data_IF_013696880878
#
_entry.id   IF_013696880878
#
_cell.length_a   1.000
_cell.length_b   1.000
_cell.length_c   1.000
_cell.angle_alpha   90.00
_cell.angle_beta   90.00
_cell.angle_gamma   90.00
#
_symmetry.space_group_name_H-M   'P 1'
#
loop_
_entity.id
_entity.type
_entity.pdbx_description
1 polymer ?
#
# COMPACT_ATOMS: atom_id res chain seq x y z
N UNK A 1 21.63 -15.68 -4.11
CA UNK A 1 20.32 -15.56 -3.56
C UNK A 1 20.13 -16.98 -3.32
N UNK A 2 20.35 -17.39 -3.96
CA UNK A 2 19.59 -18.95 -3.63
C UNK A 2 19.70 -19.37 -2.47
N UNK A 3 20.80 -19.39 -2.19
CA UNK A 3 20.97 -19.72 -0.72
C UNK A 3 20.66 -19.05 0.43
N UNK A 4 19.62 -18.16 0.42
CA UNK A 4 19.09 -17.29 1.08
C UNK A 4 17.71 -18.07 2.17
N UNK A 5 17.91 -17.63 3.15
CA UNK A 5 16.82 -18.85 4.51
C UNK A 5 15.43 -17.97 4.27
N UNK A 6 15.23 -16.42 3.46
CA UNK A 6 14.07 -15.64 3.45
C UNK A 6 13.50 -16.30 1.77
N UNK A 7 14.37 -15.95 0.81
CA UNK A 7 13.33 -16.01 -0.10
C UNK A 7 14.37 -17.09 -1.66
N UNK A 8 15.39 -17.63 -0.49
CA UNK A 8 16.26 -18.82 -1.64
C UNK A 8 15.19 -19.84 -2.43
N UNK A 9 14.43 -19.94 -1.95
CA UNK A 9 12.88 -20.81 -2.52
C UNK A 9 12.38 -20.18 -3.79
N UNK A 10 12.14 -19.05 -3.81
CA UNK A 10 11.94 -18.05 -5.08
C UNK A 10 12.80 -18.25 -6.04
N UNK A 11 13.94 -17.58 -5.62
CA UNK A 11 15.06 -17.61 -6.58
C UNK A 11 15.06 -19.12 -6.95
N UNK A 12 15.49 -20.44 -6.29
CA UNK A 12 15.44 -21.30 -6.95
C UNK A 12 14.91 -21.61 -8.44
N UNK A 13 13.50 -21.22 -7.55
CA UNK A 13 12.39 -21.54 -8.71
C UNK A 13 12.65 -20.96 -9.68
N UNK A 14 12.66 -19.13 -10.14
CA UNK A 14 13.44 -18.54 -11.23
C UNK A 14 14.43 -19.30 -12.04
N UNK A 15 15.15 -19.53 -11.25
CA UNK A 15 16.70 -20.69 -11.44
C UNK A 15 15.57 -21.61 -12.82
N UNK A 16 15.16 -22.08 -11.76
CA UNK A 16 14.94 -23.77 -12.71
C UNK A 16 13.56 -22.70 -14.03
N UNK A 17 12.83 -22.28 -14.08
CA UNK A 17 12.02 -21.76 -15.01
C UNK A 17 13.04 -21.48 -16.02
N UNK A 18 14.21 -21.05 -16.25
CA UNK A 18 15.02 -20.73 -17.37
C UNK A 18 14.59 -19.37 -18.27
N UNK A 19 14.13 -18.25 -17.63
CA UNK A 19 13.92 -17.57 -18.22
C UNK A 19 12.07 -17.03 -18.66
N UNK A 20 11.60 -17.97 -18.39
CA UNK A 20 10.23 -18.30 -19.11
C UNK A 20 9.31 -17.49 -18.95
N UNK A 21 9.42 -16.70 -17.18
CA UNK A 21 8.67 -15.62 -16.90
C UNK A 21 9.49 -14.38 -17.04
N UNK A 22 8.87 -13.39 -18.31
CA UNK A 22 9.07 -12.42 -18.60
C UNK A 22 9.18 -11.17 -17.77
N UNK A 23 10.26 -10.50 -17.42
CA UNK A 23 9.86 -9.01 -16.26
C UNK A 23 8.75 -7.94 -17.10
N UNK A 24 7.90 -7.85 -16.33
CA UNK A 24 6.83 -6.98 -16.50
C UNK A 24 7.51 -5.22 -17.45
N UNK A 25 7.19 -4.94 -17.96
CA UNK A 25 7.09 -3.92 -18.97
C UNK A 25 7.56 -2.62 -18.29
N UNK A 26 8.40 -2.01 -18.48
CA UNK A 26 8.26 -0.61 -17.44
C UNK A 26 8.99 0.65 -18.68
N UNK A 27 8.84 2.02 -18.26
CA UNK A 27 9.20 3.04 -19.18
C UNK A 27 10.37 3.14 -19.01
N UNK A 28 11.23 3.10 -20.38
CA UNK A 28 12.43 3.40 -20.65
C UNK A 28 13.19 5.17 -19.98
N UNK A 29 13.78 6.19 -19.64
CA UNK A 29 14.05 7.10 -18.94
C UNK A 29 15.35 7.42 -19.80
N UNK A 30 15.99 6.41 -19.91
CA UNK A 30 17.73 6.29 -20.14
C UNK A 30 18.83 6.56 -18.89
N UNK A 31 18.06 6.69 -17.94
CA UNK A 31 19.28 7.57 -16.74
C UNK A 31 20.28 6.50 -16.40
N UNK A 32 19.42 5.17 -15.63
CA UNK A 32 19.58 4.24 -14.67
C UNK A 32 18.84 3.03 -15.18
N UNK A 33 19.47 1.82 -14.82
CA UNK A 33 18.52 0.72 -14.96
C UNK A 33 17.95 0.64 -13.42
N UNK A 34 16.29 0.01 -13.46
CA UNK A 34 15.51 -0.27 -11.82
C UNK A 34 16.60 -0.42 -10.88
N UNK A 35 15.96 0.10 -9.55
CA UNK A 35 16.61 -0.30 -8.56
C UNK A 35 16.79 -1.85 -8.23
N UNK A 36 18.26 -2.75 -8.25
CA UNK A 36 17.76 -3.98 -8.22
C UNK A 36 19.41 -4.75 -7.26
N UNK A 37 18.94 -5.41 -6.64
CA UNK A 37 19.77 -5.68 -5.87
C UNK A 37 20.91 -6.67 -6.54
N UNK A 38 22.28 -6.00 -6.12
CA UNK A 38 23.58 -6.17 -6.62
C UNK A 38 24.59 -7.28 -5.92
N UNK A 39 24.27 -7.51 -4.62
CA UNK A 39 24.77 -8.38 -3.81
C UNK A 39 23.92 -8.95 -2.42
N UNK A 40 24.23 -10.11 -2.62
CA UNK A 40 23.70 -10.77 -1.45
C UNK A 40 23.81 -10.96 0.09
N UNK A 41 23.00 -9.81 0.48
CA UNK A 41 23.13 -9.75 2.26
C UNK A 41 22.97 -11.21 3.14
N UNK A 42 23.27 -10.93 4.47
CA UNK A 42 22.33 -11.48 5.26
C UNK A 42 22.04 -10.77 6.29
N UNK A 43 21.00 -10.91 6.97
CA UNK A 43 20.55 -10.19 8.54
C UNK A 43 21.58 -9.47 9.31
N UNK A 44 22.14 -9.79 9.57
CA UNK A 44 23.05 -9.10 10.61
C UNK A 44 24.14 -8.49 9.99
N UNK A 45 24.40 -8.33 8.76
CA UNK A 45 25.06 -7.32 8.34
C UNK A 45 24.71 -6.11 7.92
N UNK A 46 23.22 -5.92 8.22
CA UNK A 46 22.63 -4.84 8.56
C UNK A 46 22.19 -3.86 9.05
N UNK A 47 21.97 -2.36 9.84
CA UNK A 47 21.10 -2.32 10.54
C UNK A 47 19.69 -2.78 10.15
N UNK A 48 18.49 -2.90 11.32
CA UNK A 48 17.19 -2.80 11.05
C UNK A 48 16.81 -1.99 9.97
N UNK A 49 16.96 -0.76 10.43
CA UNK A 49 16.22 0.20 8.94
C UNK A 49 16.96 -0.28 7.31
N UNK A 50 17.98 -0.52 7.22
CA UNK A 50 18.32 -0.73 6.42
C UNK A 50 18.01 -2.06 5.67
N UNK A 51 18.34 -2.84 6.56
CA UNK A 51 17.74 -4.78 6.44
C UNK A 51 16.07 -4.36 5.53
N UNK A 52 14.89 -3.46 6.55
CA UNK A 52 13.88 -3.65 5.69
C UNK A 52 13.85 -3.07 4.30
N UNK A 53 14.90 -2.13 4.06
CA UNK A 53 14.46 -1.59 3.07
C UNK A 53 15.14 -2.17 1.77
N UNK A 54 16.39 -2.97 2.06
CA UNK A 54 16.96 -4.02 1.06
C UNK A 54 16.43 -5.41 1.04
N UNK A 55 15.24 -6.36 2.03
CA UNK A 55 14.20 -7.05 1.89
C UNK A 55 13.16 -6.79 0.91
N UNK A 56 12.61 -5.33 1.10
CA UNK A 56 11.72 -4.79 0.37
C UNK A 56 12.23 -4.60 -1.31
N UNK A 57 13.46 -4.33 -1.52
CA UNK A 57 13.72 -4.40 -2.81
C UNK A 57 14.44 -5.29 -3.32
N UNK A 58 15.13 -6.44 -2.58
CA UNK A 58 14.88 -8.01 -3.31
C UNK A 58 14.21 -8.64 -3.51
N UNK A 59 12.61 -8.61 -2.41
CA UNK A 59 11.79 -9.27 -2.82
C UNK A 59 11.01 -8.00 -4.10
N UNK A 60 10.56 -7.19 -3.92
CA UNK A 60 10.32 -6.35 -5.47
C UNK A 60 10.84 -7.30 -6.72
N UNK A 61 12.40 -7.01 -6.69
CA UNK A 61 13.16 -7.23 -7.91
C UNK A 61 12.40 -9.06 -8.16
N UNK A 62 12.52 -10.02 -7.22
CA UNK A 62 11.90 -11.19 -7.48
C UNK A 62 10.57 -11.30 -8.10
N UNK A 63 9.88 -10.26 -7.25
CA UNK A 63 8.50 -10.41 -7.49
C UNK A 63 8.16 -10.00 -9.20
N UNK A 64 8.93 -9.09 -9.54
CA UNK A 64 9.06 -8.47 -11.13
C UNK A 64 9.55 -9.44 -12.21
N UNK A 65 9.90 -10.56 -11.72
CA UNK A 65 10.52 -11.90 -12.53
C UNK A 65 9.40 -13.07 -12.59
N UNK A 66 8.57 -12.69 -11.42
CA UNK A 66 7.66 -14.03 -11.68
C UNK A 66 6.08 -13.48 -12.32
N UNK A 67 5.22 -14.83 -12.60
CA UNK A 67 4.05 -13.95 -13.67
C UNK A 67 3.30 -13.27 -12.28
N UNK A 68 1.64 -13.24 -13.03
CA UNK A 68 1.21 -12.50 -12.62
C UNK A 68 0.59 -13.32 -11.44
N UNK A 69 -0.51 -12.44 -10.10
CA UNK A 69 -1.03 -13.37 -9.37
C UNK A 69 -2.82 -13.28 -10.10
N UNK A 70 -3.47 -14.59 -9.97
CA UNK A 70 -4.47 -14.97 -10.95
C UNK A 70 -5.28 -15.54 -9.51
N UNK A 71 -6.41 -14.74 -9.81
CA UNK A 71 -7.59 -15.09 -8.67
C UNK A 71 -8.90 -14.92 -9.14
N UNK A 72 -9.92 -15.42 -8.91
CA UNK A 72 -11.45 -14.92 -9.03
C UNK A 72 -11.77 -14.17 -7.44
N UNK A 73 -12.93 -13.67 -7.95
CA UNK A 73 -13.51 -13.24 -7.13
C UNK A 73 -15.13 -14.00 -7.30
N UNK A 74 -15.12 -15.09 -6.22
CA UNK A 74 -16.64 -15.32 -6.37
C UNK A 74 -17.83 -14.35 -5.21
N UNK A 75 -19.01 -14.10 -6.08
CA UNK A 75 -20.10 -13.61 -5.35
C UNK A 75 -21.14 -14.25 -5.41
N UNK A 76 -21.83 -14.31 -3.71
CA UNK A 76 -22.79 -14.96 -4.03
C UNK A 76 -23.94 -14.18 -2.83
N UNK A 77 -24.90 -14.11 -3.84
CA UNK A 77 -25.96 -12.90 -3.45
C UNK A 77 -27.08 -13.92 -2.57
N UNK A 78 -27.83 -13.48 -1.37
CA UNK A 78 -28.92 -14.15 -0.88
C UNK A 78 -30.25 -13.01 -0.88
N UNK A 79 -31.05 -13.85 -1.44
CA UNK A 79 -32.44 -12.97 -1.19
C UNK A 79 -33.00 -13.31 0.39
N UNK A 80 -33.66 -12.54 1.03
CA UNK A 80 -34.10 -12.86 2.22
C UNK A 80 -35.75 -13.22 1.97
N UNK A 81 -36.57 -14.48 2.16
CA UNK A 81 -38.04 -14.62 2.16
C UNK A 81 -38.74 -13.54 2.73
N UNK A 82 -38.81 -13.78 4.58
CA UNK A 82 -39.35 -12.84 5.10
C UNK A 82 -38.41 -12.01 5.70
N UNK A 83 -38.73 -10.85 5.87
CA UNK A 83 -38.75 -10.14 6.97
C UNK A 83 -40.01 -9.40 7.83
N UNK A 84 -40.34 -9.25 8.54
CA UNK A 84 -41.51 -9.37 9.30
C UNK A 84 -42.16 -7.57 8.79
N UNK A 85 -41.03 -6.90 8.69
CA UNK A 85 -41.59 -5.52 8.54
C UNK A 85 -40.44 -4.59 8.01
N UNK A 86 -40.15 -5.32 6.50
CA UNK A 86 -38.97 -4.58 5.42
C UNK A 86 -39.56 -4.88 4.07
N UNK A 87 -38.52 -4.13 3.61
CA UNK A 87 -38.23 -4.64 1.72
C UNK A 87 -37.48 -5.91 1.73
N UNK A 88 -37.41 -6.83 0.55
CA UNK A 88 -36.34 -7.28 0.30
C UNK A 88 -34.67 -6.62 0.57
N UNK A 89 -33.94 -7.26 1.65
CA UNK A 89 -33.23 -7.15 1.43
C UNK A 89 -32.25 -8.12 0.94
N UNK A 90 -31.21 -7.64 0.29
CA UNK A 90 -30.06 -8.56 -0.84
C UNK A 90 -28.65 -8.54 0.42
N UNK A 91 -28.47 -9.85 0.51
CA UNK A 91 -26.66 -9.78 1.37
C UNK A 91 -26.20 -10.18 -0.10
N UNK A 92 -25.11 -10.04 0.44
CA UNK A 92 -23.65 -10.16 -0.79
C UNK A 92 -22.96 -11.08 0.52
N UNK A 93 -22.33 -11.67 0.07
CA UNK A 93 -21.09 -12.45 0.56
C UNK A 93 -20.03 -12.76 -0.97
N UNK A 94 -18.79 -12.27 -0.73
CA UNK A 94 -18.02 -11.81 -1.32
C UNK A 94 -16.79 -13.21 -1.67
N UNK A 95 -16.25 -13.73 -1.56
CA UNK A 95 -14.54 -14.76 -1.65
C UNK A 95 -13.56 -14.70 -3.23
N UNK A 96 -12.76 -14.21 -2.31
CA UNK A 96 -11.08 -14.21 -3.14
C UNK A 96 -10.70 -15.44 -2.91
N UNK A 97 -10.94 -16.40 -4.53
CA UNK A 97 -9.73 -17.58 -4.14
C UNK A 97 -8.75 -17.57 -5.67
N UNK A 98 -7.60 -17.80 -4.82
CA UNK A 98 -5.85 -17.81 -5.48
C UNK A 98 -5.95 -18.79 -6.56
N UNK A 99 -5.98 -18.49 -7.40
CA UNK A 99 -5.73 -19.76 -8.83
C UNK A 99 -4.33 -20.18 -8.72
N UNK A 100 -3.74 -18.97 -9.00
CA UNK A 100 -2.19 -18.57 -9.18
C UNK A 100 -1.54 -17.87 -8.32
N UNK A 101 -0.33 -18.21 -7.54
CA UNK A 101 0.03 -17.22 -6.60
C UNK A 101 0.71 -16.01 -7.10
N UNK A 102 1.76 -16.28 -8.42
CA UNK A 102 2.59 -15.40 -8.90
C UNK A 102 3.52 -14.79 -8.36
N UNK A 103 3.21 -13.30 -8.49
CA UNK A 103 4.47 -12.76 -7.41
C UNK A 103 4.59 -12.25 -6.08
N UNK A 104 2.91 -12.41 -5.62
CA UNK A 104 2.58 -12.30 -4.65
C UNK A 104 3.49 -13.37 -3.37
N UNK A 105 3.95 -14.39 -4.15
CA UNK A 105 4.39 -15.47 -3.44
C UNK A 105 6.18 -14.73 -2.74
N UNK A 106 6.59 -14.00 -3.42
CA UNK A 106 7.75 -12.88 -3.18
C UNK A 106 7.39 -11.45 -2.16
N UNK A 107 6.10 -11.22 -2.52
CA UNK A 107 5.20 -10.05 -1.82
C UNK A 107 4.15 -10.45 -1.03
N UNK A 108 4.55 -11.34 0.15
CA UNK A 108 2.73 -11.34 0.67
C UNK A 108 1.92 -10.70 0.93
N UNK A 109 2.57 -9.51 1.21
CA UNK A 109 0.95 -8.39 1.74
C UNK A 109 0.43 -8.21 0.42
N UNK A 110 1.01 -8.21 -0.51
CA UNK A 110 -0.08 -8.14 -1.86
C UNK A 110 -1.77 -9.10 -1.64
N UNK A 111 -1.40 -10.48 -0.93
CA UNK A 111 -2.67 -11.20 -0.61
C UNK A 111 -3.80 -10.89 0.24
N UNK A 112 -2.65 -10.00 1.27
CA UNK A 112 -3.90 -9.54 2.57
C UNK A 112 -4.28 -8.23 2.07
N UNK A 113 -4.07 -7.85 0.90
CA UNK A 113 -4.77 -6.32 0.10
C UNK A 113 -5.66 -6.85 -0.91
N UNK A 114 -5.47 -7.87 -1.46
CA UNK A 114 -6.28 -8.28 -2.40
C UNK A 114 -7.56 -9.19 -1.40
N UNK A 115 -7.01 -9.88 -0.49
CA UNK A 115 -8.21 -9.95 0.23
C UNK A 115 -9.14 -9.48 1.29
N UNK A 116 -8.58 -8.42 0.99
CA UNK A 116 -9.91 -7.14 2.34
C UNK A 116 -9.13 -7.54 3.41
N UNK A 117 -8.87 -8.42 3.79
CA UNK A 117 -8.45 -9.18 5.10
C UNK A 117 -9.54 -10.26 5.36
N UNK A 118 -9.78 -11.32 4.63
CA UNK A 118 -10.46 -12.27 4.75
C UNK A 118 -9.03 -13.15 4.60
N UNK A 119 -9.45 -14.46 5.71
CA UNK A 119 -8.66 -15.66 5.95
C UNK A 119 -8.40 -16.19 4.63
N UNK A 120 -7.09 -17.44 4.63
CA UNK A 120 -7.39 -18.25 3.71
C UNK A 120 -7.98 -19.50 4.08
N UNK A 121 -9.62 -19.17 3.34
CA UNK A 121 -10.02 -20.62 3.68
C UNK A 121 -10.47 -21.05 2.12
N UNK A 122 -11.16 -22.59 2.14
CA UNK A 122 -11.36 -23.27 1.41
C UNK A 122 -12.24 -22.50 0.53
N UNK A 123 -13.01 -22.72 -0.51
CA UNK A 123 -13.97 -22.01 -1.60
C UNK A 123 -15.10 -22.49 -1.22
N UNK A 124 -16.00 -21.42 -0.76
CA UNK A 124 -17.60 -21.77 -0.44
C UNK A 124 -18.04 -22.74 -1.09
N UNK A 125 -18.30 -23.66 -0.93
CA UNK A 125 -19.63 -24.33 -2.61
C UNK A 125 -20.86 -24.16 -2.20
N UNK A 126 -21.11 -22.93 -2.86
CA UNK A 126 -22.70 -23.01 -2.50
C UNK A 126 -23.33 -23.01 -4.51
N UNK A 127 -24.21 -23.63 -4.34
CA UNK A 127 -25.25 -23.35 -6.03
C UNK A 127 -26.22 -22.74 -5.85
N UNK A 128 -27.18 -21.91 -6.84
CA UNK A 128 -28.00 -21.60 -7.25
C UNK A 128 -29.21 -22.67 -6.69
N UNK A 129 -29.83 -21.75 -5.58
CA UNK A 129 -31.20 -22.21 -4.62
C UNK A 129 -30.86 -22.93 -3.54
N UNK A 130 -29.47 -22.83 -3.08
CA UNK A 130 -28.67 -23.17 -2.02
C UNK A 130 -29.84 -22.84 -0.75
N UNK A 131 -30.04 -22.91 0.71
CA UNK A 131 -30.29 -22.40 1.62
C UNK A 131 -29.49 -22.70 2.99
N UNK A 132 -29.27 -20.92 3.39
CA UNK A 132 -28.06 -20.55 4.78
C UNK A 132 -29.35 -20.26 5.55
N UNK A 133 -28.95 -20.43 7.02
CA UNK A 133 -29.59 -19.96 8.00
C UNK A 133 -28.81 -19.22 8.78
N UNK A 134 -29.44 -17.60 8.16
CA UNK A 134 -29.12 -16.59 8.62
C UNK A 134 -28.77 -16.95 10.56
N UNK A 135 -27.58 -16.43 10.82
CA UNK A 135 -27.14 -16.32 12.39
C UNK A 135 -27.68 -14.96 13.22
N UNK A 136 -27.27 -13.81 12.52
CA UNK A 136 -27.33 -12.89 13.20
C UNK A 136 -27.98 -12.05 12.12
N UNK A 137 -27.93 -10.61 12.46
CA UNK A 137 -28.67 -9.20 11.27
C UNK A 137 -27.94 -8.28 12.37
N UNK A 138 -27.00 -7.43 12.17
CA UNK A 138 -26.70 -6.60 12.44
C UNK A 138 -27.47 -5.06 12.00
N UNK A 139 -28.17 -3.90 12.28
CA UNK A 139 -27.85 -2.81 11.75
C UNK A 139 -26.46 -1.76 12.13
N UNK A 140 -25.96 -0.95 11.62
CA UNK A 140 -24.82 -0.26 11.91
C UNK A 140 -24.85 0.77 11.14
N UNK A 141 -25.34 1.59 12.20
CA UNK A 141 -25.19 3.43 12.09
C UNK A 141 -23.78 4.06 11.55
N UNK A 142 -23.54 4.08 10.16
CA UNK A 142 -22.34 5.15 9.92
C UNK A 142 -22.40 6.20 9.80
N UNK A 143 -21.83 7.09 9.73
CA UNK A 143 -21.49 8.65 9.03
C UNK A 143 -20.50 8.91 8.25
N UNK A 144 -20.37 9.44 6.98
CA UNK A 144 -19.39 9.79 6.36
C UNK A 144 -18.45 10.45 6.68
N UNK A 145 -16.59 10.07 7.00
CA UNK A 145 -15.71 10.42 7.37
C UNK A 145 -15.24 11.86 6.30
N UNK A 146 -14.59 12.90 6.72
CA UNK A 146 -14.28 13.75 6.25
C UNK A 146 -12.93 12.89 5.72
N UNK A 147 -11.94 13.47 4.60
CA UNK A 147 -11.33 12.82 3.73
C UNK A 147 -9.71 13.17 4.81
N UNK A 148 -9.02 12.29 5.24
CA UNK A 148 -7.72 12.44 6.12
C UNK A 148 -6.88 13.34 5.25
N UNK A 149 -6.03 13.80 6.08
CA UNK A 149 -4.28 14.14 5.64
C UNK A 149 -4.04 13.75 5.03
N UNK A 150 -2.88 14.04 3.91
CA UNK A 150 -2.05 13.31 2.66
C UNK A 150 -1.10 12.69 3.73
N UNK A 151 -1.06 11.68 3.11
CA UNK A 151 0.18 10.49 3.75
C UNK A 151 1.19 11.19 3.10
N UNK A 152 2.60 10.92 3.19
CA UNK A 152 3.87 11.52 2.34
C UNK A 152 4.05 10.75 1.12
N UNK A 153 3.15 9.62 0.96
CA UNK A 153 3.43 9.02 -0.19
C UNK A 153 2.25 9.61 -1.28
N UNK A 154 1.27 9.59 -0.85
CA UNK A 154 0.30 10.73 -1.47
C UNK A 154 0.95 11.88 -2.39
N UNK A 155 1.51 13.01 -0.80
CA UNK A 155 2.09 13.99 -1.78
C UNK A 155 3.21 13.25 -2.37
N UNK A 156 4.53 12.88 -2.68
CA UNK A 156 4.48 12.13 -3.25
C UNK A 156 4.39 12.18 -4.69
N UNK A 157 2.75 11.39 -4.53
CA UNK A 157 2.37 11.18 -5.87
C UNK A 157 1.91 12.23 -6.56
N UNK A 158 1.03 13.20 -5.72
CA UNK A 158 1.08 14.61 -6.23
C UNK A 158 2.13 15.25 -6.58
N UNK A 159 3.22 15.17 -6.28
CA UNK A 159 4.38 16.21 -6.59
C UNK A 159 4.61 15.69 -8.39
N UNK A 160 4.49 14.19 -8.17
CA UNK A 160 4.83 13.61 -9.37
C UNK A 160 4.10 14.15 -10.96
N UNK A 161 2.59 13.61 -10.68
CA UNK A 161 1.20 14.22 -11.33
C UNK A 161 1.57 15.52 -11.35
N UNK A 162 1.71 16.52 -10.81
CA UNK A 162 2.39 17.41 -10.91
C UNK A 162 3.73 17.83 -11.87
N UNK A 163 4.48 17.15 -11.65
CA UNK A 163 5.73 17.52 -12.52
C UNK A 163 6.75 18.22 -11.66
N UNK A 164 6.73 18.72 -10.67
CA UNK A 164 7.57 19.38 -9.63
C UNK A 164 8.75 18.53 -8.37
N UNK A 165 9.38 18.83 -8.34
CA UNK A 165 10.63 17.97 -7.73
C UNK A 165 11.13 17.23 -7.89
N UNK A 166 11.23 17.04 -9.26
CA UNK A 166 11.90 15.75 -9.71
C UNK A 166 13.03 16.06 -9.90
N UNK A 167 14.03 14.91 -10.58
CA UNK A 167 15.39 14.60 -10.34
C UNK A 167 15.68 13.99 -8.31
N UNK A 168 14.64 13.10 -8.29
CA UNK A 168 14.92 12.32 -6.63
C UNK A 168 14.84 13.57 -5.95
N UNK A 169 14.70 14.76 -6.18
CA UNK A 169 14.45 16.03 -5.16
C UNK A 169 13.23 16.08 -4.32
N UNK A 170 12.12 15.55 -4.46
CA UNK A 170 10.67 15.31 -3.81
C UNK A 170 11.12 14.98 -2.46
N UNK A 171 11.69 14.60 -1.51
CA UNK A 171 12.23 13.44 -0.63
C UNK A 171 12.51 14.85 0.24
N UNK A 172 13.81 15.60 -0.63
CA UNK A 172 14.22 16.98 0.01
C UNK A 172 13.09 18.15 0.18
N UNK A 173 11.93 18.38 -0.73
CA UNK A 173 10.81 19.60 -0.25
C UNK A 173 9.88 19.14 0.53
N UNK A 174 9.79 17.65 0.91
CA UNK A 174 9.08 17.20 1.62
C UNK A 174 9.26 17.34 3.08
N UNK A 175 11.23 17.14 3.54
CA UNK A 175 11.63 16.89 4.73
C UNK A 175 11.68 18.58 4.35
N UNK A 176 11.95 19.60 3.76
CA UNK A 176 11.71 20.85 3.71
C UNK A 176 11.02 21.47 4.74
N UNK A 177 10.06 21.34 4.41
CA UNK A 177 8.55 21.50 5.01
C UNK A 177 8.35 21.15 6.60
N UNK A 178 8.67 19.97 6.25
CA UNK A 178 8.34 19.36 8.01
C UNK A 178 9.50 19.93 8.84
N UNK A 179 11.22 20.09 8.21
CA UNK A 179 11.93 21.21 9.09
C UNK A 179 11.44 22.58 9.59
N UNK A 180 10.89 23.22 8.60
CA UNK A 180 10.78 24.27 8.78
C UNK A 180 8.73 24.68 9.32
N UNK A 181 8.92 23.16 9.99
CA UNK A 181 7.42 23.38 10.89
C UNK A 181 6.26 24.15 10.26
N UNK A 182 6.02 24.06 8.73
CA UNK A 182 5.39 23.85 8.34
C UNK A 182 3.87 22.99 7.68
N UNK A 183 4.35 21.78 8.26
CA UNK A 183 3.58 20.72 8.38
C UNK A 183 4.34 19.86 9.47
N UNK A 184 3.17 18.87 10.53
CA UNK A 184 3.88 18.23 11.63
C UNK A 184 3.37 16.51 11.00
N UNK A 185 4.39 15.32 11.37
CA UNK A 185 4.21 13.86 10.73
C UNK A 185 3.52 13.42 11.97
N UNK A 186 2.03 13.15 11.54
CA UNK A 186 0.93 12.27 12.35
C UNK A 186 0.78 10.98 12.20
N UNK A 187 0.48 10.42 13.02
CA UNK A 187 0.33 9.07 13.20
C UNK A 187 -1.43 9.00 12.65
N UNK A 188 -2.25 7.75 12.63
CA UNK A 188 -3.81 7.62 12.27
C UNK A 188 -4.25 8.54 13.39
N UNK A 189 -3.99 8.72 14.17
CA UNK A 189 -5.29 9.45 15.67
C UNK A 189 -4.57 10.71 15.57
N UNK A 190 -3.87 11.31 14.64
CA UNK A 190 -3.34 12.41 14.65
C UNK A 190 -2.41 12.25 15.63
N UNK A 191 -1.59 11.99 16.33
CA UNK A 191 -0.74 12.34 17.01
C UNK A 191 0.57 11.81 16.67
N UNK A 192 1.34 13.61 17.00
CA UNK A 192 2.32 13.63 16.54
C UNK A 192 3.62 12.88 16.63
N UNK A 193 3.92 12.60 15.39
CA UNK A 193 5.11 11.19 15.68
C UNK A 193 6.30 12.06 15.83
N UNK A 194 6.82 12.40 16.90
CA UNK A 194 7.87 12.80 17.02
C UNK A 194 9.07 12.13 17.02
N UNK A 195 9.98 12.42 16.22
CA UNK A 195 11.67 11.37 15.85
C UNK A 195 12.32 11.60 17.25
N UNK A 196 12.05 10.44 17.65
CA UNK A 196 12.80 9.92 19.00
C UNK A 196 13.55 8.95 18.08
N UNK A 197 14.95 8.53 18.86
CA UNK A 197 16.22 7.53 18.04
C UNK A 197 15.21 5.90 18.31
N UNK A 198 15.41 5.15 17.56
CA UNK A 198 14.68 4.42 17.35
C UNK A 198 15.02 3.06 18.52
N UNK A 199 13.94 2.74 19.56
CA UNK A 199 14.31 2.15 20.63
C UNK A 199 13.93 0.40 19.76
N UNK A 200 14.17 -0.57 19.89
CA UNK A 200 14.31 -1.65 19.42
C UNK A 200 12.71 -2.57 19.23
N UNK A 201 12.21 -2.02 20.08
CA UNK A 201 10.26 -2.66 20.59
C UNK A 201 9.33 -1.42 20.08
N UNK A 202 9.19 -0.84 19.55
CA UNK A 202 8.34 0.25 19.40
C UNK A 202 7.86 -0.06 17.96
N UNK A 203 6.45 -0.01 18.46
CA UNK A 203 5.16 -0.35 17.35
C UNK A 203 5.69 0.31 15.66
N UNK A 204 5.16 -0.19 14.82
CA UNK A 204 5.50 0.28 13.27
C UNK A 204 4.98 1.40 13.50
N UNK A 205 5.60 2.93 12.75
CA UNK A 205 4.15 3.99 12.46
C UNK A 205 4.04 3.40 11.70
N UNK A 206 2.27 3.80 11.75
CA UNK A 206 1.36 3.66 11.11
C UNK A 206 0.77 4.85 10.87
N UNK A 207 0.48 5.07 9.65
CA UNK A 207 -0.11 6.91 9.45
C UNK A 207 1.10 7.57 9.16
N UNK A 208 1.56 8.15 7.94
CA UNK A 208 2.50 9.32 8.33
C UNK A 208 1.76 10.59 7.60
N UNK A 209 0.65 11.04 8.21
CA UNK A 209 -0.12 11.66 7.85
C UNK A 209 0.43 13.57 7.86
N UNK A 210 0.81 14.38 6.74
CA UNK A 210 1.27 15.39 6.91
C UNK A 210 0.14 16.60 7.18
N UNK A 211 0.22 17.03 8.56
CA UNK A 211 -0.77 17.70 9.25
C UNK A 211 -0.40 19.29 9.11
N UNK A 212 -0.65 20.25 8.29
CA UNK A 212 -0.35 21.74 8.66
C UNK A 212 -0.50 22.52 9.81
N UNK A 213 0.18 23.26 9.97
CA UNK A 213 0.60 23.56 11.49
C UNK A 213 -0.49 25.28 11.25
N UNK A 214 -0.89 25.45 12.16
CA UNK A 214 -1.18 27.05 12.17
C UNK A 214 -0.49 28.17 11.26
N UNK A 215 1.23 28.32 11.20
CA UNK A 215 2.13 28.58 10.71
C UNK A 215 1.75 28.59 8.96
N UNK A 216 2.15 27.37 8.58
CA UNK A 216 2.11 26.41 7.64
C UNK A 216 0.63 27.03 6.73
N UNK A 217 -0.71 26.79 7.30
CA UNK A 217 -1.94 27.16 7.12
C UNK A 217 -1.54 28.85 6.44
N UNK A 218 -1.11 30.00 7.61
CA UNK A 218 -1.62 31.22 7.70
C UNK A 218 -0.98 31.84 6.21
N UNK A 219 0.62 31.06 6.15
CA UNK A 219 1.47 31.16 4.86
C UNK A 219 1.11 31.29 3.76
N UNK A 220 0.22 29.92 3.59
CA UNK A 220 -0.70 29.16 2.35
C UNK A 220 -1.62 30.85 1.93
N UNK A 221 -2.24 31.01 2.80
CA UNK A 221 -3.45 31.93 3.06
C UNK A 221 -2.93 33.17 2.60
N UNK A 222 -2.09 33.71 3.11
CA UNK A 222 -1.51 34.85 2.65
C UNK A 222 -0.99 35.15 1.04
N UNK A 223 -0.27 33.51 0.65
CA UNK A 223 0.18 33.51 -0.53
C UNK A 223 -0.96 33.60 -1.32
N UNK A 224 -1.82 33.04 -1.31
CA UNK A 224 -3.02 32.60 -1.66
C UNK A 224 -3.54 34.18 -2.59
N UNK A 225 -4.44 34.62 -0.95
CA UNK A 225 -5.04 35.92 -1.33
C UNK A 225 -4.18 37.03 -1.91
N UNK A 226 -2.76 37.00 -1.82
CA UNK A 226 -1.64 38.43 -2.82
C UNK A 226 -2.04 37.24 -4.01
N UNK A 227 -1.21 36.46 -4.33
CA UNK A 227 -1.29 35.98 -5.86
C UNK A 227 -1.44 34.30 -5.83
N UNK A 228 -2.62 33.47 -5.85
CA UNK A 228 -2.97 31.77 -5.80
C UNK A 228 -1.51 31.47 -6.96
N UNK A 229 -1.09 32.02 -7.94
CA UNK A 229 0.02 31.49 -8.96
C UNK A 229 1.10 30.90 -8.06
N UNK A 230 1.53 31.80 -6.62
CA UNK A 230 2.49 31.34 -6.25
C UNK A 230 2.74 29.88 -5.18
N UNK A 231 1.44 29.87 -5.41
CA UNK A 231 1.12 28.31 -4.41
C UNK A 231 0.64 27.26 -5.41
N UNK A 232 0.12 27.11 -6.53
CA UNK A 232 -0.24 26.38 -7.29
C UNK A 232 0.74 25.53 -7.89
N UNK A 233 1.66 24.18 -8.68
CA UNK A 233 2.60 23.65 -9.00
C UNK A 233 2.89 23.90 -10.07
N UNK A 234 1.59 25.08 -10.93
CA UNK A 234 1.82 25.18 -12.30
C UNK A 234 3.01 26.38 -12.65
N UNK A 235 4.04 27.16 -11.76
CA UNK A 235 4.60 28.28 -12.34
C UNK A 235 6.33 27.16 -11.59
N UNK A 236 5.99 25.97 -11.74
CA UNK A 236 7.47 25.41 -10.63
C UNK A 236 8.24 24.92 -11.69
#
# INVERSE_FOLDING_TARGET
HASHPVWGRTAKYLLAQKNKLGSTSGRRVGDHDPITPTRCVKRHELKPVEWRVYEYVVRHFLASLLGDLKYRVVTAEFGVEELEHGNAVALEHRQVVVDDIGYAGAMPWVLKDVRGGQEDTEEVKLSKGDRVTLRDIRVEESMTKRPGFLQEHELVSLMDTNGIGTDASMSQHIANIIDRKYVVVCDNNLQEIVHRPPKSNRPRQIGRQLVPTPLGIALIENYVRWKEQLVLPSIR
#
